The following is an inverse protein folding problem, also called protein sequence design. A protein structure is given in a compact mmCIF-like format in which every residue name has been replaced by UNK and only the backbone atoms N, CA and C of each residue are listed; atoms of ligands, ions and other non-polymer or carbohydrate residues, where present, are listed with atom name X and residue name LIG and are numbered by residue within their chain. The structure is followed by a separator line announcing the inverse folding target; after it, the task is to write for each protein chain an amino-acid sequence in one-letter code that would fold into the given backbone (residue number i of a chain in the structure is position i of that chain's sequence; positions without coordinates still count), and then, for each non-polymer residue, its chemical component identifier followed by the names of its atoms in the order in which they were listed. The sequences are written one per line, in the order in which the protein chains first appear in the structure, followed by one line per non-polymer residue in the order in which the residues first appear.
data_IF_640196721515
#
_entry.id   IF_640196721515
#
_cell.length_a   1.000
_cell.length_b   1.000
_cell.length_c   1.000
_cell.angle_alpha   90.00
_cell.angle_beta   90.00
_cell.angle_gamma   90.00
#
_symmetry.space_group_name_H-M   'P 1'
#
loop_
_entity.id
_entity.type
_entity.pdbx_description
1 polymer ?
#
# COMPACT_ATOMS: atom_id res chain seq x y z
N UNK A 1 -61.46 13.50 -14.95
CA UNK A 1 -61.03 12.52 -14.52
C UNK A 1 -59.84 12.03 -15.15
N UNK A 2 -59.98 11.33 -16.39
CA UNK A 2 -59.14 10.84 -17.11
C UNK A 2 -58.02 11.79 -17.66
N UNK A 3 -57.92 13.21 -17.61
CA UNK A 3 -57.15 13.66 -18.17
C UNK A 3 -55.84 13.86 -16.58
N UNK A 4 -56.61 14.26 -15.30
CA UNK A 4 -55.93 14.04 -14.30
C UNK A 4 -54.94 12.31 -14.24
N UNK A 5 -55.60 11.32 -14.31
CA UNK A 5 -55.34 10.11 -14.61
C UNK A 5 -53.77 9.54 -15.52
N UNK A 6 -54.29 10.61 -16.53
CA UNK A 6 -52.68 10.49 -17.45
C UNK A 6 -51.60 11.29 -16.97
N UNK A 7 -51.80 12.41 -16.19
CA UNK A 7 -51.07 13.01 -15.55
C UNK A 7 -49.93 12.36 -14.74
N UNK A 8 -50.76 12.18 -13.65
CA UNK A 8 -50.23 11.02 -12.46
C UNK A 8 -49.21 9.99 -13.28
N UNK A 9 -50.00 9.02 -13.86
CA UNK A 9 -49.14 8.02 -14.52
C UNK A 9 -48.20 8.72 -15.03
N UNK A 10 -47.65 9.79 -16.04
CA UNK A 10 -47.01 9.89 -16.65
C UNK A 10 -45.71 10.76 -15.38
N UNK A 11 -45.79 11.51 -14.58
CA UNK A 11 -44.85 11.90 -13.57
C UNK A 11 -44.84 10.37 -12.60
N UNK A 12 -45.15 9.03 -12.28
CA UNK A 12 -44.93 8.01 -12.01
C UNK A 12 -43.79 7.24 -12.33
N UNK A 13 -43.77 7.45 -14.48
CA UNK A 13 -43.20 7.19 -14.99
C UNK A 13 -42.07 7.95 -15.10
N UNK A 14 -41.65 9.15 -14.45
CA UNK A 14 -40.07 9.61 -14.40
C UNK A 14 -39.63 9.27 -13.31
N UNK A 15 -40.42 9.41 -11.86
CA UNK A 15 -39.68 8.81 -11.08
C UNK A 15 -39.06 7.13 -10.79
N UNK A 16 -39.63 6.96 -11.63
CA UNK A 16 -39.01 5.58 -12.05
C UNK A 16 -37.89 5.61 -12.59
N UNK A 17 -37.44 6.12 -13.46
CA UNK A 17 -36.12 6.49 -14.57
C UNK A 17 -34.84 6.82 -14.06
N UNK A 18 -35.14 7.08 -12.69
CA UNK A 18 -33.82 7.90 -12.08
C UNK A 18 -33.43 6.90 -10.71
N UNK A 19 -34.43 5.66 -10.55
CA UNK A 19 -33.74 4.65 -9.94
C UNK A 19 -32.92 3.69 -10.21
N UNK A 20 -32.18 3.87 -11.56
CA UNK A 20 -31.35 2.88 -12.22
C UNK A 20 -30.07 4.03 -12.71
N UNK A 21 -29.38 3.60 -11.48
CA UNK A 21 -27.76 4.47 -11.42
C UNK A 21 -26.72 4.40 -10.28
N UNK A 22 -27.45 3.97 -9.39
CA UNK A 22 -26.53 3.52 -8.12
C UNK A 22 -25.67 2.71 -8.83
N UNK A 23 -24.43 3.22 -8.93
CA UNK A 23 -23.02 2.55 -8.90
C UNK A 23 -22.83 2.22 -7.27
N UNK A 24 -22.60 1.18 -6.98
CA UNK A 24 -22.47 0.95 -5.45
C UNK A 24 -20.86 1.77 -5.34
N UNK A 25 -21.16 2.82 -5.00
CA UNK A 25 -20.19 3.68 -4.67
C UNK A 25 -19.85 3.54 -3.00
N UNK A 26 -19.62 2.63 -2.57
CA UNK A 26 -18.96 2.82 -1.26
C UNK A 26 -18.56 3.63 -0.48
N UNK A 27 -19.31 3.79 0.62
CA UNK A 27 -18.57 5.55 0.99
C UNK A 27 -18.26 5.24 1.90
N UNK A 28 -17.14 6.01 2.48
CA UNK A 28 -15.80 6.03 3.21
C UNK A 28 -16.00 5.21 4.41
N UNK A 29 -17.64 5.52 5.49
CA UNK A 29 -18.08 5.00 6.28
C UNK A 29 -18.18 3.69 6.41
N UNK A 30 -18.52 2.81 4.78
CA UNK A 30 -18.61 1.29 4.97
C UNK A 30 -17.49 0.50 4.92
N UNK A 31 -16.29 1.22 4.99
CA UNK A 31 -14.96 0.53 5.18
C UNK A 31 -14.60 0.61 6.66
N UNK A 32 -14.03 -0.32 7.15
CA UNK A 32 -13.78 -0.70 8.58
C UNK A 32 -11.74 -0.23 8.84
N UNK A 33 -11.37 0.67 8.94
CA UNK A 33 -10.06 0.84 9.23
C UNK A 33 -9.78 1.06 10.81
N UNK A 34 -8.59 0.95 10.84
CA UNK A 34 -7.61 1.07 12.34
C UNK A 34 -8.54 2.39 12.88
N UNK A 35 -8.22 3.59 12.54
CA UNK A 35 -8.62 5.21 12.93
C UNK A 35 -9.80 5.49 11.35
N UNK A 36 -10.77 5.26 12.02
CA UNK A 36 -12.58 5.71 10.86
C UNK A 36 -12.17 6.96 10.24
N UNK A 37 -12.26 7.27 8.91
CA UNK A 37 -11.79 7.89 8.03
C UNK A 37 -10.60 7.65 7.40
N UNK A 38 -9.25 7.46 7.73
CA UNK A 38 -8.46 7.26 7.61
C UNK A 38 -7.94 5.78 6.93
N UNK A 39 -6.84 5.83 5.94
CA UNK A 39 -6.24 4.75 6.14
C UNK A 39 -4.67 4.92 6.24
N UNK A 40 -4.21 4.11 7.33
CA UNK A 40 -3.29 3.56 7.89
C UNK A 40 -1.96 2.84 7.47
N UNK A 41 -1.62 3.58 6.64
CA UNK A 41 -0.13 2.83 5.39
C UNK A 41 0.85 2.52 7.23
N UNK A 42 1.78 1.51 7.56
CA UNK A 42 3.13 1.60 7.84
C UNK A 42 4.24 1.00 6.80
N UNK A 43 4.85 1.90 7.40
CA UNK A 43 6.15 1.64 6.01
C UNK A 43 7.50 1.49 6.67
N UNK A 44 8.10 1.54 6.00
CA UNK A 44 10.10 2.03 6.31
C UNK A 44 10.45 2.98 5.23
N UNK A 45 10.41 4.25 5.49
CA UNK A 45 10.73 5.41 4.51
C UNK A 45 12.64 5.64 4.37
N UNK A 46 13.01 4.74 4.17
CA UNK A 46 14.35 4.62 3.69
C UNK A 46 14.97 3.77 2.95
N UNK A 47 13.77 3.38 2.03
CA UNK A 47 13.56 2.42 0.79
C UNK A 47 13.27 3.21 -1.29
N UNK A 48 14.34 4.32 -1.50
CA UNK A 48 14.03 5.09 -2.28
C UNK A 48 14.13 3.84 -3.85
N UNK A 49 13.56 3.62 -4.45
CA UNK A 49 12.25 4.89 -5.05
C UNK A 49 10.77 4.58 -4.61
N UNK A 50 10.90 3.18 -3.76
CA UNK A 50 9.55 3.13 -3.15
C UNK A 50 9.10 3.67 -2.13
N UNK A 51 9.63 4.00 -0.80
CA UNK A 51 9.29 5.20 0.26
C UNK A 51 10.19 5.92 0.32
N UNK A 52 10.77 6.95 0.79
CA UNK A 52 11.65 7.79 1.83
C UNK A 52 10.89 9.08 1.99
N UNK A 53 11.66 9.64 3.42
CA UNK A 53 10.89 11.06 3.45
C UNK A 53 11.66 12.34 2.65
N UNK A 54 10.70 12.95 2.55
CA UNK A 54 10.55 13.76 1.26
C UNK A 54 11.83 15.10 1.78
N UNK A 55 12.29 15.52 1.06
CA UNK A 55 13.67 16.41 1.51
C UNK A 55 13.23 17.49 1.66
N UNK A 56 11.98 18.12 0.95
CA UNK A 56 11.18 19.72 1.23
C UNK A 56 10.37 19.37 2.08
N UNK A 57 10.32 18.11 2.86
CA UNK A 57 9.05 18.44 4.29
C UNK A 57 8.23 18.03 3.90
N UNK A 58 7.69 18.17 2.27
CA UNK A 58 6.30 18.43 2.17
C UNK A 58 5.58 17.05 1.69
N UNK A 59 6.94 16.37 0.67
CA UNK A 59 6.41 15.13 0.32
C UNK A 59 5.46 15.49 -0.90
N UNK A 60 4.89 13.81 -1.34
CA UNK A 60 3.61 13.73 -1.98
C UNK A 60 2.38 13.85 -1.55
N UNK A 61 1.91 15.18 -2.38
CA UNK A 61 0.33 15.63 -1.37
C UNK A 61 0.19 16.13 -0.01
N UNK A 62 1.06 16.16 0.62
CA UNK A 62 1.41 17.12 1.84
C UNK A 62 1.96 16.02 2.89
N UNK A 63 1.83 14.47 2.59
CA UNK A 63 2.00 13.18 3.49
C UNK A 63 3.20 13.56 4.22
N UNK A 64 4.73 14.16 4.02
CA UNK A 64 5.90 14.09 4.86
C UNK A 64 7.07 13.03 3.48
N UNK A 65 6.24 12.43 2.90
CA UNK A 65 7.05 11.27 2.20
C UNK A 65 7.06 11.35 0.33
N UNK A 66 7.54 10.09 0.09
CA UNK A 66 7.73 10.38 -1.45
C UNK A 66 8.10 9.13 -1.86
N UNK A 67 7.46 8.08 -2.47
CA UNK A 67 8.07 7.23 -3.55
C UNK A 67 6.85 6.33 -4.32
N UNK A 68 7.11 5.53 -4.70
CA UNK A 68 6.16 4.58 -5.71
C UNK A 68 5.06 4.01 -4.55
N UNK A 69 5.10 3.96 -3.52
CA UNK A 69 4.21 3.41 -1.87
C UNK A 69 3.80 4.02 -2.04
N UNK A 70 4.35 5.29 -1.44
CA UNK A 70 2.94 6.51 -1.06
C UNK A 70 2.49 7.15 -1.86
N UNK A 71 2.47 6.88 -3.30
CA UNK A 71 1.52 7.40 -4.31
C UNK A 71 0.67 6.50 -4.54
N UNK A 72 0.65 5.09 -4.76
CA UNK A 72 -0.12 3.89 -4.44
C UNK A 72 -0.72 3.82 -3.39
N UNK A 73 -0.41 4.01 -1.58
CA UNK A 73 -1.50 4.44 -1.00
C UNK A 73 -2.45 5.72 -0.97
N UNK A 74 -1.61 6.54 -1.45
CA UNK A 74 -2.69 7.74 -1.47
C UNK A 74 -3.43 7.79 -2.73
N UNK A 75 -3.29 7.57 -3.75
CA UNK A 75 -4.60 7.17 -4.55
C UNK A 75 -5.44 6.30 -4.02
N UNK A 76 -5.00 4.82 -3.82
CA UNK A 76 -5.77 3.71 -2.62
C UNK A 76 -6.75 4.73 -1.97
N UNK A 77 -6.09 5.72 -0.97
CA UNK A 77 -7.15 6.25 0.31
C UNK A 77 -8.16 7.10 -0.44
N UNK A 78 -7.33 7.74 -1.48
CA UNK A 78 -8.60 9.11 -2.21
C UNK A 78 -9.65 7.96 -2.95
N UNK A 79 -9.53 7.12 -3.94
CA UNK A 79 -9.95 5.80 -4.04
C UNK A 79 -11.51 6.03 -3.16
N UNK A 80 -10.85 5.23 -2.03
CA UNK A 80 -11.59 4.95 -0.74
C UNK A 80 -12.70 6.11 -0.14
N UNK A 81 -12.22 7.31 -0.33
CA UNK A 81 -12.75 8.01 0.42
C UNK A 81 -11.71 8.77 1.59
N UNK A 82 -10.48 8.18 1.84
CA UNK A 82 -10.29 7.76 2.58
C UNK A 82 -8.98 9.14 3.27
N UNK A 83 -8.61 9.88 4.49
CA UNK A 83 -7.03 10.21 4.21
C UNK A 83 -5.89 8.96 4.58
N UNK A 84 -5.16 9.94 3.92
CA UNK A 84 -3.91 9.20 4.15
C UNK A 84 -3.13 9.35 5.64
N UNK A 85 -2.75 8.36 6.40
CA UNK A 85 -1.92 8.46 7.19
C UNK A 85 -0.64 7.37 6.78
N UNK A 86 0.83 7.97 7.01
CA UNK A 86 2.30 7.41 6.98
C UNK A 86 2.81 7.22 7.93
N UNK A 87 2.68 6.44 8.68
CA UNK A 87 3.25 5.64 10.21
C UNK A 87 5.02 5.25 9.59
N UNK A 88 6.04 6.19 9.53
CA UNK A 88 6.97 5.48 9.32
C UNK A 88 7.80 4.87 10.67
N UNK A 89 8.40 3.36 10.46
CA UNK A 89 9.07 3.02 11.43
C UNK A 89 9.82 1.53 10.42
N UNK A 90 10.85 0.98 11.62
CA UNK A 90 11.33 -0.23 11.32
C UNK A 90 10.70 -1.04 10.66
N UNK A 91 11.47 -1.84 9.47
CA UNK A 91 10.78 -2.77 8.35
C UNK A 91 9.83 -3.90 9.05
N UNK A 92 10.74 -4.65 10.20
CA UNK A 92 10.13 -5.40 10.77
C UNK A 92 9.11 -5.44 11.83
N UNK A 93 8.97 -3.73 12.65
CA UNK A 93 7.82 -2.96 13.07
C UNK A 93 6.63 -2.99 11.93
N UNK A 94 6.98 -2.07 10.66
CA UNK A 94 5.79 -2.03 9.76
C UNK A 94 5.06 -3.60 9.44
N UNK A 95 5.82 -4.22 9.38
CA UNK A 95 5.01 -5.91 8.98
C UNK A 95 3.96 -6.30 9.97
N UNK A 96 5.28 -6.28 11.00
CA UNK A 96 4.39 -6.69 12.24
C UNK A 96 2.75 -5.69 12.88
N UNK A 97 2.72 -4.30 12.69
CA UNK A 97 1.85 -3.66 12.68
C UNK A 97 0.35 -3.76 11.83
N UNK A 98 1.01 -4.32 10.38
CA UNK A 98 -0.59 -4.56 9.75
C UNK A 98 -1.20 -6.49 10.38
N UNK A 99 0.17 -7.13 10.91
CA UNK A 99 -0.53 -8.35 11.33
C UNK A 99 -1.27 -8.12 12.71
N UNK A 100 -1.16 -7.20 13.25
CA UNK A 100 -1.67 -7.35 14.79
C UNK A 100 -2.85 -6.55 14.87
N UNK A 101 -3.41 -4.99 13.46
CA UNK A 101 -4.33 -4.49 13.46
C UNK A 101 -4.04 -3.31 13.55
N UNK A 102 -2.43 -2.92 13.79
CA UNK A 102 -2.37 -1.00 14.00
C UNK A 102 -2.11 -0.12 12.88
N UNK A 103 -1.48 -0.91 12.17
CA UNK A 103 -2.49 -0.32 10.62
C UNK A 103 -2.99 -1.22 9.52
N UNK A 104 -3.90 -0.43 8.71
CA UNK A 104 -4.64 -0.71 7.69
C UNK A 104 -3.59 -1.81 6.22
N UNK A 105 -2.49 -1.33 6.08
CA UNK A 105 -2.05 -1.41 5.15
C UNK A 105 -0.31 -1.18 5.44
N UNK A 106 0.38 -2.16 4.66
CA UNK A 106 1.86 -2.10 4.54
C UNK A 106 2.25 -1.92 3.38
N UNK A 107 3.04 -0.82 3.09
CA UNK A 107 3.54 -0.62 1.51
C UNK A 107 5.09 -0.08 1.93
N UNK A 108 5.93 -0.76 1.58
CA UNK A 108 7.53 -0.72 2.44
C UNK A 108 8.25 -1.57 1.27
N UNK A 109 8.49 -2.17 -0.43
CA UNK A 109 8.40 -2.36 -0.95
C UNK A 109 8.54 -4.05 -0.49
N UNK A 110 7.40 -4.34 -0.02
CA UNK A 110 7.10 -6.24 0.50
C UNK A 110 7.37 -7.13 -0.62
N UNK A 111 8.23 -7.73 -0.63
CA UNK A 111 8.53 -8.83 -1.67
C UNK A 111 7.08 -10.37 -1.04
N UNK A 112 6.62 -10.91 -1.68
CA UNK A 112 5.40 -11.63 -1.37
C UNK A 112 6.57 -13.09 -1.07
N UNK A 113 6.50 -13.83 -0.33
CA UNK A 113 6.62 -15.03 -0.09
C UNK A 113 5.88 -15.61 0.79
N UNK A 114 6.20 -17.54 0.79
CA UNK A 114 5.34 -18.36 1.77
C UNK A 114 4.82 -18.02 2.94
N UNK A 115 6.05 -17.61 3.25
CA UNK A 115 5.93 -17.08 5.27
C UNK A 115 5.07 -16.16 5.47
N UNK A 116 5.27 -14.66 4.61
CA UNK A 116 4.50 -13.93 4.70
C UNK A 116 3.24 -14.16 4.40
N UNK A 117 2.85 -15.24 3.29
CA UNK A 117 1.33 -15.52 2.94
C UNK A 117 0.36 -15.97 3.87
N UNK A 118 1.12 -16.38 4.72
CA UNK A 118 0.24 -17.52 5.88
C UNK A 118 0.20 -16.37 6.88
N UNK A 119 0.75 -14.82 7.35
CA UNK A 119 0.13 -14.33 8.33
C UNK A 119 -0.33 -12.71 7.82
N UNK A 120 -0.31 -12.74 6.28
CA UNK A 120 -0.90 -11.06 5.54
C UNK A 120 -1.26 -11.88 4.30
N UNK A 121 -2.20 -10.74 4.41
CA UNK A 121 -2.93 -11.16 2.51
C UNK A 121 -1.77 -9.95 1.60
N UNK A 122 -2.38 -10.38 0.38
CA UNK A 122 -1.12 -9.28 -1.06
C UNK A 122 -1.86 -8.92 -2.06
N UNK A 123 -1.82 -7.98 -2.59
CA UNK A 123 -2.68 -7.00 -3.76
C UNK A 123 -1.27 -8.01 -5.16
N UNK A 124 -1.96 -7.82 -5.88
CA UNK A 124 -1.22 -8.19 -7.31
C UNK A 124 0.21 -7.12 -7.26
N UNK A 125 1.31 -8.05 -7.53
CA UNK A 125 2.77 -7.37 -7.71
C UNK A 125 2.60 -5.91 -8.65
N UNK A 126 3.13 -4.77 -7.91
CA UNK A 126 3.41 -3.95 -8.96
C UNK A 126 4.27 -3.57 -9.06
N UNK A 127 5.63 -4.50 -8.70
CA UNK A 127 7.20 -3.98 -9.37
C UNK A 127 8.01 -5.36 -9.07
N UNK A 128 8.51 -5.73 -9.86
CA UNK A 128 9.81 -7.28 -9.95
C UNK A 128 10.64 -6.56 -9.20
N UNK A 129 11.42 -7.22 -8.38
CA UNK A 129 12.69 -6.47 -7.94
C UNK A 129 13.40 -7.88 -8.17
N UNK A 130 14.86 -7.40 -8.22
CA UNK A 130 15.99 -8.77 -8.53
C UNK A 130 16.83 -8.12 -7.04
N UNK A 131 17.29 -9.48 -6.33
CA UNK A 131 18.47 -9.37 -4.92
C UNK A 131 19.46 -8.96 -5.73
N UNK A 132 20.56 -8.21 -4.88
CA UNK A 132 21.40 -7.89 -5.61
C UNK A 132 22.59 -8.06 -4.59
N UNK A 133 23.81 -8.02 -4.51
CA UNK A 133 25.37 -8.29 -3.65
C UNK A 133 25.97 -6.95 -3.95
N UNK A 134 25.93 -5.99 -3.49
CA UNK A 134 26.97 -4.69 -3.68
C UNK A 134 28.18 -4.77 -2.96
N UNK A 135 29.51 -5.03 -4.13
CA UNK A 135 30.81 -4.95 -3.71
C UNK A 135 31.67 -3.83 -4.33
N UNK A 136 32.69 -3.80 -3.26
CA UNK A 136 33.69 -3.32 -3.83
C UNK A 136 34.40 -3.23 -5.61
N UNK A 137 34.72 -1.98 -5.99
CA UNK A 137 35.01 -2.64 -7.77
C UNK A 137 36.45 -3.32 -8.00
N UNK A 138 37.12 -3.04 -7.05
CA UNK A 138 38.33 -3.79 -6.93
C UNK A 138 37.90 -5.23 -6.16
N UNK A 139 36.87 -5.74 -5.57
CA UNK A 139 36.34 -6.88 -4.73
C UNK A 139 36.92 -8.19 -5.66
N UNK A 140 36.90 -9.27 -4.64
CA UNK A 140 37.32 -10.50 -5.16
C UNK A 140 35.99 -11.01 -5.76
N UNK A 141 35.35 -10.69 -5.19
CA UNK A 141 33.85 -11.86 -5.17
C UNK A 141 33.30 -11.03 -6.61
N UNK A 142 33.08 -12.20 -7.47
CA UNK A 142 32.00 -11.85 -8.73
C UNK A 142 31.06 -12.96 -8.75
N UNK A 143 30.72 -14.10 -7.88
CA UNK A 143 29.62 -14.92 -8.03
C UNK A 143 28.77 -15.05 -6.54
N UNK A 144 28.05 -15.64 -6.88
CA UNK A 144 27.22 -16.10 -5.34
C UNK A 144 28.29 -16.79 -4.49
N UNK A 145 28.59 -17.92 -5.43
CA UNK A 145 29.94 -18.81 -4.25
C UNK A 145 31.01 -18.12 -3.91
N UNK A 146 31.75 -17.06 -3.91
CA UNK A 146 32.58 -16.45 -3.30
C UNK A 146 32.09 -15.84 -2.27
N UNK A 147 31.17 -15.95 -1.92
CA UNK A 147 30.09 -15.26 -0.89
C UNK A 147 30.47 -16.23 0.85
N UNK A 148 30.64 -17.66 0.50
CA UNK A 148 31.10 -18.05 1.49
C UNK A 148 32.19 -17.58 2.80
N UNK A 149 31.64 -17.65 3.61
CA UNK A 149 32.18 -17.29 4.99
C UNK A 149 32.92 -15.85 4.81
N UNK A 150 31.72 -15.20 4.18
CA UNK A 150 32.06 -13.90 3.87
C UNK A 150 31.21 -13.11 5.02
N UNK A 151 31.53 -11.81 5.55
CA UNK A 151 30.30 -11.20 6.33
C UNK A 151 29.37 -10.51 5.01
N UNK A 152 28.59 -10.10 5.24
CA UNK A 152 27.42 -9.35 4.39
C UNK A 152 26.26 -8.82 5.59
N UNK A 153 26.40 -7.34 5.30
CA UNK A 153 25.41 -6.46 5.51
C UNK A 153 24.20 -6.42 5.07
N UNK A 154 22.96 -6.56 5.79
CA UNK A 154 22.13 -6.48 5.37
C UNK A 154 20.64 -5.97 6.25
N UNK A 155 19.76 -5.64 5.93
CA UNK A 155 18.96 -5.28 6.64
C UNK A 155 18.04 -6.49 7.15
N UNK A 156 17.41 -6.35 8.74
CA UNK A 156 16.83 -7.35 9.31
C UNK A 156 15.84 -7.93 8.74
N UNK A 157 14.92 -9.08 8.64
CA UNK A 157 13.56 -9.01 8.72
C UNK A 157 13.40 -8.66 6.59
N UNK A 158 14.20 -8.57 5.87
CA UNK A 158 13.98 -8.50 4.56
C UNK A 158 14.34 -9.89 3.94
N UNK A 159 14.14 -9.88 2.53
CA UNK A 159 14.63 -11.33 1.76
C UNK A 159 16.09 -11.35 1.01
N UNK A 160 16.94 -10.58 1.63
CA UNK A 160 17.92 -10.20 1.44
C UNK A 160 18.96 -10.51 2.94
N UNK A 161 18.11 -10.38 3.78
CA UNK A 161 18.57 -11.26 5.37
C UNK A 161 18.80 -12.61 5.13
N UNK A 162 17.00 -12.89 4.76
CA UNK A 162 16.56 -14.35 4.36
C UNK A 162 17.77 -15.04 3.91
N UNK A 163 18.40 -14.99 2.94
CA UNK A 163 19.03 -15.27 1.81
C UNK A 163 20.45 -15.77 2.19
N UNK A 164 20.60 -15.07 3.05
CA UNK A 164 22.29 -14.49 3.72
C UNK A 164 22.21 -15.48 5.19
N UNK A 165 21.23 -16.44 5.30
CA UNK A 165 20.93 -16.57 6.96
C UNK A 165 21.47 -18.03 6.92
#
# INVERSE_FOLDING_TARGET
MKKFVALLLAVLMVASLCACGQKDTQTASDIKTVTAGKLTMSTNAQFPPYESVADDGKGYEGTGFEGIDIEIAYALAQKLGLELVVDDMDFDSALSAVQTGKSDIVAAGVTVTPERQNTMSFTDSYANGVQVVIVPEDSDIQSIDDMDGKMIGTQRGTTGYIYCS
#
